data_IF_851349568832
#
_entry.id   IF_851349568832
#
_cell.length_a   1.000
_cell.length_b   1.000
_cell.length_c   1.000
_cell.angle_alpha   90.00
_cell.angle_beta   90.00
_cell.angle_gamma   90.00
#
_symmetry.space_group_name_H-M   'P 1'
#
loop_
_entity.id
_entity.type
_entity.pdbx_description
1 polymer ?
#
# COMPACT_ATOMS: atom_id res chain seq x y z
N UNK A 1 6.05 -11.59 -2.24
CA UNK A 1 6.57 -10.31 -1.23
C UNK A 1 6.40 -9.15 -0.91
N UNK A 2 6.73 -9.04 0.39
CA UNK A 2 6.33 -7.48 0.56
C UNK A 2 7.71 -6.75 0.72
N UNK A 3 7.70 -5.77 -0.16
CA UNK A 3 8.73 -5.30 -0.23
C UNK A 3 9.02 -3.58 0.03
N UNK A 4 9.92 -2.95 1.12
CA UNK A 4 10.44 -2.07 1.68
C UNK A 4 10.13 -1.26 0.46
N UNK A 5 9.66 0.02 0.24
CA UNK A 5 9.64 0.98 -0.66
C UNK A 5 10.02 2.38 0.11
N UNK A 6 11.24 3.13 -0.61
CA UNK A 6 12.20 4.11 0.09
C UNK A 6 11.03 5.64 -0.82
N UNK A 7 11.42 6.73 -0.55
CA UNK A 7 10.97 7.80 -0.93
C UNK A 7 11.70 8.30 -2.53
N UNK A 8 12.85 7.50 -2.58
CA UNK A 8 13.27 7.61 -4.05
C UNK A 8 12.67 6.61 -4.89
N UNK A 9 12.43 5.46 -4.60
CA UNK A 9 12.17 4.48 -4.85
C UNK A 9 10.35 4.66 -5.34
N UNK A 10 9.55 5.45 -4.35
CA UNK A 10 8.15 5.52 -4.86
C UNK A 10 8.33 6.73 -5.95
N UNK A 11 9.41 7.76 -6.18
CA UNK A 11 8.91 8.52 -6.82
C UNK A 11 9.71 8.19 -8.36
N UNK A 12 10.08 7.30 -8.34
CA UNK A 12 10.74 6.26 -9.74
C UNK A 12 9.34 5.66 -10.34
N UNK A 13 8.36 4.93 -9.43
CA UNK A 13 7.30 4.06 -9.74
C UNK A 13 5.98 4.83 -9.58
N UNK A 14 5.78 6.02 -9.10
CA UNK A 14 4.82 6.60 -8.91
C UNK A 14 4.72 8.38 -9.21
N UNK A 15 3.47 8.72 -9.92
CA UNK A 15 3.43 10.10 -9.87
C UNK A 15 2.16 10.55 -9.68
N UNK A 16 1.81 11.89 -8.21
CA UNK A 16 1.12 11.66 -7.27
C UNK A 16 0.63 12.96 -8.59
N UNK A 17 -0.74 13.08 -8.98
CA UNK A 17 -1.25 14.05 -9.71
C UNK A 17 -3.24 13.99 -9.41
N UNK A 18 -3.43 15.19 -8.72
CA UNK A 18 -4.19 15.08 -7.93
C UNK A 18 -4.96 14.21 -7.07
N UNK A 19 -5.77 13.86 -8.07
CA UNK A 19 -7.00 12.63 -7.25
C UNK A 19 -6.06 11.17 -7.48
N UNK A 20 -5.21 10.73 -8.63
CA UNK A 20 -4.62 9.79 -9.16
C UNK A 20 -3.14 9.85 -8.24
N UNK A 21 -3.05 8.42 -8.46
CA UNK A 21 -1.56 8.43 -8.18
C UNK A 21 -1.03 7.38 -9.30
N UNK A 22 -0.80 7.69 -9.96
CA UNK A 22 0.05 7.10 -11.43
C UNK A 22 1.02 6.14 -11.30
N UNK A 23 0.92 4.81 -11.68
CA UNK A 23 1.68 3.86 -11.71
C UNK A 23 2.51 3.94 -13.27
N UNK A 24 3.71 3.94 -13.10
CA UNK A 24 4.83 3.94 -14.42
C UNK A 24 4.55 2.67 -14.71
N UNK A 25 4.89 1.72 -14.31
CA UNK A 25 4.48 -0.19 -14.38
C UNK A 25 3.24 -0.17 -14.57
N UNK A 26 2.23 0.79 -14.57
CA UNK A 26 0.38 0.05 -15.06
C UNK A 26 0.21 -0.91 -14.35
N UNK A 27 0.41 -1.32 -13.28
CA UNK A 27 0.28 -2.52 -12.14
C UNK A 27 -0.93 -2.21 -11.14
N UNK A 28 -1.74 -2.76 -10.94
CA UNK A 28 -2.26 -2.70 -9.30
C UNK A 28 -1.47 -3.21 -8.43
N UNK A 29 -1.01 -2.06 -7.21
CA UNK A 29 -0.27 -2.50 -6.58
C UNK A 29 -1.26 -1.50 -4.56
N UNK A 30 -0.44 -1.98 -3.94
CA UNK A 30 -0.99 -1.86 -2.35
C UNK A 30 0.28 -1.26 -1.73
N UNK A 31 0.29 0.04 -0.88
CA UNK A 31 0.83 0.67 0.15
C UNK A 31 0.22 0.62 1.59
N UNK A 32 1.61 -0.06 2.22
CA UNK A 32 1.15 0.05 3.45
C UNK A 32 1.98 0.92 3.95
N UNK A 33 1.66 1.88 4.93
CA UNK A 33 2.56 2.94 5.72
C UNK A 33 2.40 2.33 7.25
N UNK A 34 3.82 2.28 7.95
CA UNK A 34 3.88 1.47 8.68
C UNK A 34 5.10 1.96 9.88
N UNK A 35 5.03 1.18 10.90
CA UNK A 35 6.64 1.97 11.71
C UNK A 35 6.87 0.69 12.38
N UNK A 36 7.94 0.14 13.15
CA UNK A 36 8.46 -0.30 13.65
C UNK A 36 7.94 -0.88 15.23
N UNK A 37 6.97 0.28 15.88
CA UNK A 37 6.64 0.53 17.23
C UNK A 37 5.37 -0.24 16.86
N UNK A 38 4.61 -0.37 15.86
CA UNK A 38 2.80 -0.33 15.64
C UNK A 38 2.95 -1.51 15.81
N UNK A 39 2.27 -2.04 16.67
CA UNK A 39 1.28 -3.57 17.03
C UNK A 39 0.30 -3.58 15.80
N UNK A 40 -0.52 -3.12 15.52
CA UNK A 40 -1.21 -3.75 14.65
C UNK A 40 -0.29 -3.82 13.47
N UNK A 41 0.80 -3.23 12.88
CA UNK A 41 0.96 -3.32 11.83
C UNK A 41 1.77 -4.24 11.68
N UNK A 42 2.43 -4.55 12.80
CA UNK A 42 3.46 -6.30 12.65
C UNK A 42 1.89 -7.33 13.09
N UNK A 43 0.68 -7.52 13.04
CA UNK A 43 -0.10 -8.47 12.93
C UNK A 43 -0.50 -8.12 11.48
N UNK A 44 -0.42 -7.22 10.69
CA UNK A 44 -0.71 -6.92 9.58
C UNK A 44 0.51 -8.00 8.53
N UNK A 45 1.59 -8.05 9.13
CA UNK A 45 2.58 -8.08 8.23
C UNK A 45 2.62 -9.84 7.84
N UNK A 46 2.56 -11.00 8.28
CA UNK A 46 1.94 -12.18 7.96
C UNK A 46 1.00 -12.42 6.57
N UNK A 47 -0.05 -11.95 7.33
CA UNK A 47 -1.40 -11.63 6.33
C UNK A 47 -0.70 -11.04 5.06
N UNK A 48 -0.13 -10.19 5.26
CA UNK A 48 0.16 -9.12 3.57
C UNK A 48 1.33 -9.37 2.91
N UNK A 49 1.89 -10.98 3.91
CA UNK A 49 3.17 -11.66 2.78
C UNK A 49 2.54 -12.85 1.99
N UNK A 50 1.54 -13.52 3.01
CA UNK A 50 0.45 -14.47 2.37
C UNK A 50 -0.66 -14.21 1.30
N UNK A 51 -1.15 -12.45 0.86
CA UNK A 51 -1.70 -12.15 0.15
C UNK A 51 -0.38 -12.07 -1.42
N UNK A 52 0.76 -11.78 -1.01
CA UNK A 52 1.40 -11.46 -1.38
C UNK A 52 2.18 -12.36 -2.42
N UNK A 53 2.21 -13.73 -1.88
CA UNK A 53 2.23 -14.67 -2.63
C UNK A 53 1.45 -15.24 -3.42
N UNK A 54 0.18 -15.68 -2.62
CA UNK A 54 -1.09 -15.50 -3.17
C UNK A 54 -1.63 -14.81 -5.08
N UNK A 55 -1.19 -13.54 -4.77
CA UNK A 55 -1.64 -12.70 -6.05
C UNK A 55 -0.22 -12.11 -6.34
N UNK A 56 0.54 -12.52 -7.11
CA UNK A 56 1.83 -12.11 -7.18
C UNK A 56 1.86 -11.08 -8.02
N UNK A 57 0.93 -10.93 -8.67
CA UNK A 57 0.56 -9.94 -9.91
C UNK A 57 0.62 -8.54 -9.31
N UNK A 58 -0.09 -8.37 -8.21
CA UNK A 58 -0.05 -7.32 -7.30
C UNK A 58 1.25 -6.71 -6.55
N UNK A 59 2.29 -5.89 -6.47
CA UNK A 59 2.92 -5.65 -6.06
C UNK A 59 2.65 -5.35 -5.12
N UNK A 60 3.78 -5.51 -3.29
CA UNK A 60 2.86 -4.73 -2.40
C UNK A 60 4.03 -4.23 -1.49
N UNK A 61 3.92 -2.94 -0.88
CA UNK A 61 4.87 -1.95 -0.43
C UNK A 61 4.90 -1.65 0.79
N UNK A 62 5.83 -1.35 1.57
CA UNK A 62 5.94 -1.09 3.08
C UNK A 62 6.30 0.18 2.60
N UNK A 63 5.81 0.91 3.67
CA UNK A 63 6.60 2.19 3.98
C UNK A 63 7.14 2.82 5.40
N UNK A 64 7.84 2.94 6.04
CA UNK A 64 8.24 2.88 7.37
C UNK A 64 8.41 4.45 7.15
N UNK A 65 7.12 5.14 8.38
CA UNK A 65 6.55 6.47 8.21
C UNK A 65 8.02 7.32 9.25
N UNK A 66 9.06 6.43 10.13
CA UNK A 66 9.89 7.18 10.24
C UNK A 66 11.09 7.47 9.63
N UNK A 67 11.30 6.48 8.73
CA UNK A 67 12.37 6.94 8.14
C UNK A 67 11.82 7.38 6.77
N UNK A 68 10.83 7.45 5.99
CA UNK A 68 10.24 8.14 4.95
C UNK A 68 9.36 9.08 5.24
N UNK A 69 9.78 9.93 5.87
CA UNK A 69 8.89 11.10 6.39
C UNK A 69 8.50 12.12 5.55
N UNK A 70 8.98 12.30 4.26
CA UNK A 70 8.79 12.87 3.38
C UNK A 70 7.21 12.40 2.62
N UNK A 71 7.19 10.98 2.26
CA UNK A 71 6.04 10.27 1.99
C UNK A 71 4.31 10.41 2.93
N UNK A 72 5.54 10.74 4.56
CA UNK A 72 4.09 10.32 5.25
C UNK A 72 3.30 11.81 5.15
N UNK A 73 3.89 12.29 4.89
CA UNK A 73 3.78 14.13 4.56
C UNK A 73 3.04 14.16 3.44
N UNK A 74 3.45 13.77 2.54
CA UNK A 74 2.70 13.72 1.56
C UNK A 74 1.32 12.92 0.67
N UNK A 75 1.09 12.12 1.91
CA UNK A 75 -0.05 11.31 1.80
C UNK A 75 -0.90 11.69 3.29
N UNK A 76 -0.30 12.88 4.09
CA UNK A 76 -0.86 13.38 5.52
C UNK A 76 -1.44 12.16 6.33
N UNK A 77 -0.20 11.17 6.33
CA UNK A 77 -0.91 9.81 7.86
C UNK A 77 -0.83 10.10 8.91
N UNK A 78 -2.13 9.84 9.28
CA UNK A 78 -2.00 10.64 11.21
C UNK A 78 -1.86 9.53 11.86
N UNK A 79 -2.29 8.19 10.94
CA UNK A 79 -2.57 6.82 11.75
C UNK A 79 -1.92 5.92 11.08
N UNK A 80 -1.53 4.93 11.82
CA UNK A 80 -0.89 3.48 11.09
C UNK A 80 -1.54 2.02 11.79
N UNK A 81 -1.69 1.04 10.96
CA UNK A 81 -1.53 1.08 9.57
C UNK A 81 -2.26 1.87 8.75
N UNK A 82 -1.79 2.87 7.82
CA UNK A 82 -2.96 3.19 6.35
C UNK A 82 -2.63 2.56 5.31
N UNK A 83 -3.79 1.99 4.66
CA UNK A 83 -2.84 0.83 3.31
C UNK A 83 -3.61 1.95 2.14
N UNK A 84 -3.47 2.10 0.86
CA UNK A 84 -3.76 2.41 0.06
C UNK A 84 -3.66 1.34 -1.20
N UNK A 85 -5.14 1.20 -1.65
CA UNK A 85 -5.29 -0.01 -2.88
C UNK A 85 -4.98 0.80 -4.69
N UNK A 86 -3.87 0.62 -5.26
CA UNK A 86 -3.81 1.61 -6.06
C UNK A 86 -3.88 0.75 -7.48
N UNK A 87 -4.89 1.52 -8.49
CA UNK A 87 -5.79 0.40 -9.34
C UNK A 87 -4.43 1.25 -10.35
N UNK A 88 -4.14 0.22 -11.28
CA UNK A 88 -3.50 0.26 -12.65
C UNK A 88 -3.93 1.64 -13.80
N UNK A 89 -5.09 1.99 -12.99
CA UNK A 89 -5.14 3.43 -13.75
C UNK A 89 -4.61 4.67 -13.46
N UNK A 90 -4.24 4.35 -11.78
CA UNK A 90 -4.13 5.77 -10.73
C UNK A 90 -5.14 5.76 -9.92
N UNK A 91 -6.23 5.60 -9.66
CA UNK A 91 -7.18 5.59 -8.82
C UNK A 91 -7.04 4.48 -7.79
N UNK A 92 -7.22 5.16 -6.37
CA UNK A 92 -7.10 4.80 -5.39
C UNK A 92 -7.63 4.71 -3.82
N UNK A 93 -8.11 3.81 -3.16
CA UNK A 93 -8.83 3.68 -1.98
C UNK A 93 -7.78 3.70 -1.26
N UNK A 94 -8.55 4.30 0.56
CA UNK A 94 -7.76 4.35 1.15
C UNK A 94 -8.23 3.81 2.30
N UNK A 95 -7.96 2.56 2.94
CA UNK A 95 -8.30 2.13 4.64
C UNK A 95 -7.47 2.01 5.45
N UNK A 96 -7.99 2.68 6.71
CA UNK A 96 -6.94 2.97 8.58
C UNK A 96 -7.57 2.00 8.99
N UNK A 97 -6.43 1.41 9.98
CA UNK A 97 -6.31 0.77 10.61
C UNK A 97 -6.55 -0.59 10.14
N UNK A 98 -6.17 -2.15 11.27
CA UNK A 98 -6.21 -3.53 10.83
C UNK A 98 -6.93 -3.72 9.96
N UNK A 99 -7.25 -4.56 9.05
CA UNK A 99 -8.11 -5.60 8.28
C UNK A 99 -7.63 -7.27 8.36
N UNK A 100 -9.20 -7.58 8.51
CA UNK A 100 -8.64 -8.90 8.57
C UNK A 100 -8.48 -9.25 7.26
N UNK A 101 -8.06 -10.64 6.87
CA UNK A 101 -7.35 -11.28 5.89
C UNK A 101 -8.58 -11.53 4.53
N UNK A 102 -10.03 -11.50 5.40
CA UNK A 102 -10.93 -11.45 4.03
C UNK A 102 -11.32 -10.12 3.79
N UNK A 103 -11.35 -9.06 4.22
CA UNK A 103 -11.41 -7.69 4.48
C UNK A 103 -10.34 -7.32 3.07
N UNK A 104 -8.95 -7.74 3.52
CA UNK A 104 -7.68 -7.43 2.52
C UNK A 104 -7.80 -8.20 1.07
N UNK A 105 -8.72 -9.39 1.58
CA UNK A 105 -8.55 -10.56 0.05
C UNK A 105 -10.12 -9.35 -1.00
N UNK A 106 -10.96 -9.17 -0.15
CA UNK A 106 -12.16 -8.71 -0.90
C UNK A 106 -11.65 -7.08 -1.79
N UNK A 107 -10.41 -6.64 -0.79
CA UNK A 107 -9.98 -5.32 -1.48
C UNK A 107 -9.34 -5.41 -2.84
N UNK A 108 -8.54 -6.74 -2.69
CA UNK A 108 -7.30 -6.84 -3.70
C UNK A 108 -8.57 -7.04 -5.10
N UNK A 109 -9.47 -8.25 -4.61
CA UNK A 109 -10.48 -8.43 -5.44
C UNK A 109 -10.90 -7.58 -6.45
N UNK A 110 -11.29 -6.28 -5.56
CA UNK A 110 -12.19 -5.42 -5.97
C UNK A 110 -11.05 -4.26 -7.25
N UNK A 111 -9.83 -4.33 -6.49
CA UNK A 111 -8.70 -4.02 -7.31
C UNK A 111 -8.35 -4.72 -8.98
N UNK A 112 -8.46 -5.97 -8.83
CA UNK A 112 -8.37 -6.47 -9.66
C UNK A 112 -9.47 -6.59 -10.65
N UNK A 113 -10.57 -6.67 -10.70
CA UNK A 113 -11.79 -6.02 -11.22
C UNK A 113 -12.00 -5.25 -11.77
N UNK A 114 -10.96 -3.85 -11.33
CA UNK A 114 -11.63 -2.93 -11.92
C UNK A 114 -12.05 -1.67 -11.23
N UNK A 115 -12.82 -2.08 -9.77
CA UNK A 115 -13.80 -1.19 -9.25
C UNK A 115 -13.37 -0.22 -8.59
#
# INVERSE_FOLDING_TARGET
MVKNLTSVEFKSLYTKKDDLLLNSDKKDSILKFTAKWCGPCKMLAPILNKLSEKYPDIPIYEIDVDEEYELSEMFNIRSIPTMYFVSKSGKYTQQVGALTEGQLEKSILKLKSGE
#
